data_IF_938176829960
#
_entry.id   IF_938176829960
#
_cell.length_a   1.000
_cell.length_b   1.000
_cell.length_c   1.000
_cell.angle_alpha   90.00
_cell.angle_beta   90.00
_cell.angle_gamma   90.00
#
_symmetry.space_group_name_H-M   'P 1'
#
loop_
_entity.id
_entity.type
_entity.pdbx_description
1 polymer ?
#
# COMPACT_ATOMS: atom_id res chain seq x y z
N UNK A 1 7.74 5.57 -48.32
CA UNK A 1 6.47 4.79 -49.15
C UNK A 1 5.33 4.84 -48.51
N UNK A 2 4.72 5.79 -48.28
CA UNK A 2 3.20 6.15 -47.24
C UNK A 2 2.07 6.20 -47.74
N UNK A 3 2.25 5.78 -49.32
CA UNK A 3 0.75 5.90 -50.22
C UNK A 3 0.08 4.52 -50.02
N UNK A 4 1.14 3.43 -50.04
CA UNK A 4 0.96 1.57 -50.58
C UNK A 4 0.16 1.21 -48.89
N UNK A 5 0.41 1.74 -47.59
CA UNK A 5 -0.23 1.39 -46.62
C UNK A 5 -1.26 1.66 -46.88
N UNK A 6 -1.61 3.19 -47.25
CA UNK A 6 -3.28 3.22 -46.77
C UNK A 6 -4.32 2.47 -48.09
N UNK A 7 -3.76 1.75 -49.05
CA UNK A 7 -4.27 1.87 -50.45
C UNK A 7 -4.30 -0.25 -49.98
N UNK A 8 -3.38 -0.48 -48.97
CA UNK A 8 -3.86 -1.92 -48.01
C UNK A 8 -4.78 -1.81 -47.22
N UNK A 9 -4.72 -0.47 -46.49
CA UNK A 9 -6.17 -0.53 -45.23
C UNK A 9 -7.00 -0.39 -46.42
N UNK A 10 -7.38 -0.12 -47.01
CA UNK A 10 -8.53 0.26 -47.89
C UNK A 10 -8.94 -1.34 -49.02
N UNK A 11 -8.04 -1.47 -49.39
CA UNK A 11 -8.51 -2.20 -50.57
C UNK A 11 -7.65 -4.08 -50.70
N UNK A 12 -7.02 -3.80 -49.58
CA UNK A 12 -5.72 -5.12 -49.50
C UNK A 12 -7.05 -6.43 -48.93
N UNK A 13 -5.94 -7.29 -48.81
CA UNK A 13 -6.95 -8.50 -48.69
C UNK A 13 -6.75 -8.89 -46.72
N UNK A 14 -7.53 -9.64 -46.73
CA UNK A 14 -7.69 -9.59 -44.94
C UNK A 14 -6.39 -9.92 -44.13
N UNK A 15 -5.85 -10.66 -44.50
CA UNK A 15 -4.43 -11.39 -44.27
C UNK A 15 -3.73 -9.95 -44.78
N UNK A 16 -3.24 -9.16 -45.69
CA UNK A 16 -2.40 -8.28 -45.94
C UNK A 16 -2.47 -7.10 -44.89
N UNK A 17 -3.94 -7.13 -44.86
CA UNK A 17 -4.55 -5.99 -43.49
C UNK A 17 -3.95 -6.04 -42.27
N UNK A 18 -4.06 -7.36 -41.68
CA UNK A 18 -3.11 -8.26 -40.32
C UNK A 18 -1.99 -8.03 -40.03
N UNK A 19 -1.42 -8.29 -41.72
CA UNK A 19 0.17 -8.11 -41.78
C UNK A 19 0.33 -6.69 -41.51
N UNK A 20 -0.15 -5.80 -41.76
CA UNK A 20 0.37 -4.49 -41.83
C UNK A 20 0.25 -3.95 -40.40
N UNK A 21 -1.18 -4.54 -39.94
CA UNK A 21 -1.24 -3.87 -38.21
C UNK A 21 -0.59 -4.76 -37.36
N UNK A 22 0.13 -5.90 -37.72
CA UNK A 22 1.09 -6.49 -37.26
C UNK A 22 2.41 -5.80 -37.11
N UNK A 23 2.80 -5.50 -38.14
CA UNK A 23 4.11 -4.48 -38.13
C UNK A 23 4.26 -3.18 -37.46
N UNK A 24 3.04 -2.50 -38.01
CA UNK A 24 3.00 -1.51 -37.13
C UNK A 24 2.79 -1.41 -35.74
N UNK A 25 1.86 -2.59 -34.66
CA UNK A 25 1.91 -2.87 -33.75
C UNK A 25 3.35 -3.23 -32.74
N UNK A 26 4.44 -4.64 -33.72
CA UNK A 26 4.91 -5.01 -32.61
C UNK A 26 6.40 -4.67 -33.67
N UNK A 27 6.49 -4.00 -34.54
CA UNK A 27 7.44 -3.53 -35.20
C UNK A 27 8.36 -4.84 -35.81
N UNK A 28 7.74 -5.96 -35.88
CA UNK A 28 8.23 -7.31 -36.49
C UNK A 28 7.76 -7.29 -37.86
N UNK A 29 8.74 -7.19 -38.69
CA UNK A 29 8.90 -7.65 -40.18
C UNK A 29 9.16 -8.83 -39.99
N UNK A 30 9.26 -9.57 -40.78
CA UNK A 30 9.69 -11.10 -41.23
C UNK A 30 11.37 -10.91 -42.14
N UNK A 31 11.87 -10.76 -41.24
CA UNK A 31 13.13 -11.02 -41.72
C UNK A 31 14.25 -12.07 -40.96
N UNK A 32 13.70 -13.51 -41.39
CA UNK A 32 14.71 -14.77 -40.89
C UNK A 32 16.01 -14.35 -41.25
N UNK A 33 16.88 -14.15 -39.75
CA UNK A 33 18.25 -14.65 -39.56
C UNK A 33 18.41 -15.01 -38.08
N UNK A 34 18.70 -16.38 -38.69
CA UNK A 34 18.93 -16.91 -37.25
C UNK A 34 20.86 -15.93 -36.75
N UNK A 35 20.67 -14.82 -36.58
CA UNK A 35 21.98 -14.24 -36.07
C UNK A 35 22.71 -15.36 -35.34
N UNK A 36 23.52 -15.44 -36.28
CA UNK A 36 24.74 -16.66 -35.36
C UNK A 36 25.64 -15.97 -34.54
N UNK A 37 25.37 -14.52 -33.71
CA UNK A 37 25.90 -13.73 -32.51
C UNK A 37 24.78 -14.04 -31.49
N UNK A 38 23.44 -14.02 -31.71
CA UNK A 38 22.65 -14.45 -30.76
C UNK A 38 22.44 -15.50 -30.17
N UNK A 39 22.92 -16.81 -31.17
CA UNK A 39 23.26 -17.92 -31.00
C UNK A 39 24.19 -18.53 -30.26
N UNK A 40 25.47 -17.14 -30.42
CA UNK A 40 26.74 -17.33 -29.87
C UNK A 40 26.80 -17.03 -28.15
N UNK A 41 25.76 -16.12 -28.04
CA UNK A 41 25.74 -15.37 -26.99
C UNK A 41 24.93 -16.23 -26.28
N UNK A 42 23.99 -16.59 -26.37
CA UNK A 42 23.35 -17.71 -25.95
C UNK A 42 23.82 -18.88 -25.53
N UNK A 43 25.12 -19.66 -26.41
CA UNK A 43 25.76 -21.00 -25.97
C UNK A 43 26.95 -20.44 -24.60
N UNK A 44 27.48 -19.02 -24.97
CA UNK A 44 28.19 -18.25 -24.46
C UNK A 44 27.94 -18.56 -23.10
N UNK A 45 26.35 -17.50 -22.86
CA UNK A 45 25.73 -17.48 -21.27
C UNK A 45 25.04 -19.25 -21.08
N UNK A 46 24.90 -20.20 -22.22
CA UNK A 46 24.56 -20.88 -20.96
C UNK A 46 26.07 -21.82 -20.48
N UNK A 47 27.07 -21.89 -21.63
CA UNK A 47 28.50 -22.38 -21.32
C UNK A 47 28.61 -21.67 -19.49
N UNK A 48 28.69 -20.58 -19.41
CA UNK A 48 28.96 -19.26 -17.81
C UNK A 48 28.58 -20.08 -17.24
N UNK A 49 26.83 -20.35 -17.63
CA UNK A 49 26.10 -21.19 -16.16
C UNK A 49 26.01 -22.29 -15.53
N UNK A 50 26.59 -23.31 -17.07
CA UNK A 50 27.26 -24.49 -16.21
C UNK A 50 28.39 -24.68 -15.61
N UNK A 51 29.24 -23.77 -16.22
CA UNK A 51 30.55 -23.52 -15.35
C UNK A 51 30.36 -22.95 -13.95
N UNK A 52 29.30 -22.13 -13.97
CA UNK A 52 28.87 -22.16 -12.37
C UNK A 52 28.66 -22.40 -11.38
N UNK A 53 27.10 -23.34 -12.42
CA UNK A 53 26.81 -24.72 -11.62
C UNK A 53 27.71 -26.20 -11.29
N UNK A 54 28.25 -26.04 -12.36
CA UNK A 54 29.30 -27.26 -11.68
C UNK A 54 30.32 -26.84 -10.58
N UNK A 55 30.63 -25.17 -10.21
CA UNK A 55 31.31 -25.00 -9.38
C UNK A 55 30.40 -25.29 -7.58
N UNK A 56 28.90 -25.26 -7.89
CA UNK A 56 28.45 -25.37 -6.78
C UNK A 56 27.88 -26.60 -7.18
N UNK A 57 28.06 -27.43 -7.87
CA UNK A 57 27.50 -29.07 -7.56
C UNK A 57 28.99 -30.04 -7.47
N UNK A 58 29.84 -29.90 -6.65
CA UNK A 58 30.81 -30.36 -5.91
C UNK A 58 30.92 -30.02 -3.96
N UNK A 59 30.48 -31.11 -3.48
CA UNK A 59 30.56 -31.64 -2.80
C UNK A 59 30.95 -33.07 -2.22
N UNK A 60 32.06 -33.67 -1.84
CA UNK A 60 32.67 -34.40 -1.07
C UNK A 60 34.13 -34.60 -1.83
N UNK A 61 35.10 -35.13 -1.40
CA UNK A 61 35.22 -36.00 0.33
C UNK A 61 36.36 -35.13 1.04
N UNK A 62 36.06 -35.01 2.27
CA UNK A 62 36.84 -34.47 3.02
C UNK A 62 36.63 -34.05 4.76
N UNK A 63 36.19 -34.73 5.43
CA UNK A 63 35.98 -35.24 6.87
C UNK A 63 34.34 -34.47 6.76
N UNK A 64 33.36 -35.15 7.58
CA UNK A 64 32.62 -35.30 8.66
C UNK A 64 30.98 -34.70 8.78
N UNK A 65 30.37 -35.26 8.37
CA UNK A 65 28.62 -35.39 9.18
C UNK A 65 27.94 -34.31 8.99
N UNK A 66 26.91 -34.34 8.03
CA UNK A 66 25.74 -34.36 8.45
C UNK A 66 25.27 -33.23 9.13
N UNK A 67 24.18 -32.15 8.60
CA UNK A 67 22.58 -31.98 8.53
C UNK A 67 22.14 -31.21 8.10
N UNK A 68 21.18 -31.42 6.52
CA UNK A 68 20.36 -30.98 5.90
C UNK A 68 19.33 -30.35 6.77
N UNK A 69 19.25 -28.87 7.91
CA UNK A 69 18.16 -28.14 8.29
C UNK A 69 17.79 -27.14 7.54
N UNK A 70 16.64 -26.94 7.10
CA UNK A 70 15.32 -26.10 7.14
C UNK A 70 15.54 -25.37 8.35
N UNK A 71 16.24 -24.56 9.00
CA UNK A 71 16.05 -23.48 9.93
C UNK A 71 17.03 -23.59 10.96
N UNK A 72 17.22 -22.65 11.76
CA UNK A 72 16.72 -21.24 11.96
C UNK A 72 18.22 -20.38 11.74
N UNK A 73 18.05 -18.67 11.85
CA UNK A 73 18.95 -17.94 11.68
C UNK A 73 20.71 -18.33 12.01
N UNK A 74 21.64 -18.92 11.20
CA UNK A 74 22.77 -18.85 11.75
C UNK A 74 23.10 -17.27 12.31
N UNK A 75 23.67 -17.02 13.36
CA UNK A 75 24.27 -15.48 13.52
C UNK A 75 25.37 -15.58 12.88
N UNK A 76 25.64 -15.66 11.87
CA UNK A 76 27.05 -15.20 11.01
C UNK A 76 27.55 -13.62 11.75
N UNK A 77 27.93 -13.49 12.18
CA UNK A 77 28.83 -12.21 12.79
C UNK A 77 29.29 -11.25 11.37
N UNK A 78 29.51 -11.72 9.99
CA UNK A 78 29.53 -11.30 8.64
C UNK A 78 28.49 -11.33 7.84
N UNK A 79 28.51 -10.75 6.84
CA UNK A 79 27.88 -10.65 5.14
C UNK A 79 28.54 -11.55 4.24
N UNK A 80 27.78 -12.49 3.89
CA UNK A 80 28.03 -13.94 3.21
C UNK A 80 29.04 -13.57 2.00
N UNK A 81 29.84 -13.98 1.80
CA UNK A 81 31.15 -13.46 0.66
C UNK A 81 30.72 -13.02 -0.49
N UNK A 82 29.29 -13.80 -1.33
CA UNK A 82 28.83 -13.71 -2.57
C UNK A 82 28.43 -12.62 -2.65
N UNK A 83 27.81 -11.65 -1.40
CA UNK A 83 27.40 -10.29 -1.36
C UNK A 83 28.02 -9.15 -1.99
N UNK A 84 29.86 -9.24 -1.66
CA UNK A 84 30.74 -8.07 -2.11
C UNK A 84 31.44 -8.67 -2.87
N UNK A 85 31.35 -9.30 -3.39
CA UNK A 85 32.04 -9.84 -4.92
C UNK A 85 32.61 -9.02 -6.11
N UNK A 86 31.20 -7.96 -6.02
CA UNK A 86 31.35 -7.05 -7.37
C UNK A 86 31.98 -5.27 -7.15
N UNK A 87 32.89 -5.12 -5.83
CA UNK A 87 32.98 -4.11 -5.81
C UNK A 87 34.75 -4.14 -5.43
N UNK A 88 35.10 -5.76 -6.25
CA UNK A 88 36.91 -5.85 -5.86
C UNK A 88 37.76 -5.66 -6.66
N UNK A 89 37.80 -4.19 -7.40
CA UNK A 89 38.28 -3.91 -8.61
C UNK A 89 39.86 -3.24 -7.75
N UNK A 90 41.13 -4.74 -8.23
CA UNK A 90 42.05 -4.08 -7.42
C UNK A 90 43.06 -3.07 -8.18
N UNK A 91 43.00 -1.95 -6.82
CA UNK A 91 43.92 -0.77 -6.95
C UNK A 91 45.15 -1.16 -6.51
N UNK A 92 46.01 -1.03 -7.40
CA UNK A 92 47.41 -1.23 -7.29
C UNK A 92 48.24 -0.66 -6.12
N UNK A 93 48.10 -0.98 -4.75
CA UNK A 93 49.18 -0.40 -3.81
C UNK A 93 49.69 -1.74 -3.08
N UNK A 94 51.03 -1.70 -2.55
CA UNK A 94 51.86 -2.62 -2.06
C UNK A 94 51.96 -2.63 -0.79
N UNK A 95 50.69 -3.47 -0.09
CA UNK A 95 50.40 -3.55 1.38
C UNK A 95 50.22 -5.07 1.76
N UNK A 96 50.70 -5.09 2.75
CA UNK A 96 51.22 -6.68 3.17
C UNK A 96 49.73 -7.41 3.30
N UNK A 97 49.61 -8.62 2.59
CA UNK A 97 48.40 -8.97 2.21
C UNK A 97 47.44 -9.35 3.53
N UNK A 98 47.93 -9.69 4.65
CA UNK A 98 47.63 -9.74 5.68
C UNK A 98 46.65 -8.91 6.64
N UNK A 99 47.14 -7.69 6.32
CA UNK A 99 46.70 -6.46 6.89
C UNK A 99 45.25 -6.19 6.03
N UNK A 100 45.59 -5.93 4.75
CA UNK A 100 44.31 -6.19 3.76
C UNK A 100 43.13 -7.25 3.71
N UNK A 101 43.78 -8.66 4.18
CA UNK A 101 42.10 -9.29 4.39
C UNK A 101 41.82 -8.85 5.83
N UNK A 102 42.47 -8.70 6.96
CA UNK A 102 41.82 -8.25 7.85
C UNK A 102 40.77 -7.11 8.13
N UNK A 103 41.39 -6.14 7.39
CA UNK A 103 40.37 -4.90 7.14
C UNK A 103 39.01 -5.17 6.27
N UNK A 104 39.09 -5.78 5.36
CA UNK A 104 38.10 -6.22 4.37
C UNK A 104 37.28 -7.57 5.25
N UNK A 105 37.49 -7.96 6.47
CA UNK A 105 36.98 -8.82 6.95
C UNK A 105 36.14 -8.14 8.41
N UNK A 106 37.05 -7.11 8.63
CA UNK A 106 35.98 -6.25 9.99
C UNK A 106 34.87 -5.34 8.86
N UNK A 107 35.37 -4.78 7.87
CA UNK A 107 33.87 -4.06 6.92
C UNK A 107 32.56 -5.25 6.54
N UNK A 108 33.04 -6.24 6.62
CA UNK A 108 31.93 -7.31 6.10
C UNK A 108 31.15 -7.49 7.13
N UNK A 109 31.61 -7.20 8.64
CA UNK A 109 30.76 -7.36 9.91
C UNK A 109 29.42 -6.77 9.78
N UNK A 110 28.25 -7.39 10.27
CA UNK A 110 27.08 -7.31 10.46
C UNK A 110 27.22 -6.03 11.93
N UNK A 111 26.67 -5.28 11.01
CA UNK A 111 26.66 -3.86 12.66
C UNK A 111 25.16 -4.63 13.01
N UNK A 112 25.79 -4.06 14.45
CA UNK A 112 24.31 -4.45 15.75
C UNK A 112 23.13 -3.50 15.44
N UNK A 113 22.13 -3.63 15.76
CA UNK A 113 20.98 -2.72 15.67
C UNK A 113 21.46 -0.83 16.40
N UNK A 114 21.96 -1.31 17.67
CA UNK A 114 22.67 -0.24 17.68
C UNK A 114 23.81 0.75 17.21
N UNK A 115 24.24 -0.16 16.18
CA UNK A 115 25.51 0.51 15.53
C UNK A 115 25.00 1.27 14.30
N UNK A 116 23.50 0.41 14.21
CA UNK A 116 22.36 1.26 12.74
C UNK A 116 21.73 1.97 13.48
N UNK A 117 21.59 2.78 14.78
CA UNK A 117 20.76 3.26 15.42
C UNK A 117 19.20 3.09 14.68
N UNK A 118 18.96 1.61 14.77
CA UNK A 118 17.74 1.35 14.73
C UNK A 118 17.23 0.38 16.26
N UNK A 119 16.22 0.58 16.12
CA UNK A 119 15.70 0.31 17.65
C UNK A 119 14.41 -0.41 17.40
N UNK A 120 14.45 -2.19 17.77
CA UNK A 120 13.39 -2.73 16.88
C UNK A 120 11.71 -2.44 18.23
N UNK A 121 12.87 -1.93 19.08
CA UNK A 121 11.09 -1.55 20.00
C UNK A 121 10.46 -0.80 20.00
N UNK A 122 11.04 0.50 18.74
CA UNK A 122 10.19 1.30 18.77
C UNK A 122 9.26 1.29 18.17
N UNK A 123 8.67 0.68 16.98
CA UNK A 123 7.11 0.70 16.63
C UNK A 123 6.48 -0.03 17.91
N UNK A 124 6.67 -0.63 18.88
CA UNK A 124 5.76 -1.18 20.02
C UNK A 124 5.59 -0.43 21.06
N UNK A 125 6.10 0.59 20.91
CA UNK A 125 6.25 2.04 21.75
C UNK A 125 5.54 3.28 20.99
N UNK A 126 5.11 3.16 19.83
CA UNK A 126 4.67 3.71 18.63
C UNK A 126 3.03 3.12 18.95
N UNK A 127 2.87 2.46 18.63
CA UNK A 127 1.38 1.05 18.82
C UNK A 127 1.12 1.62 20.43
N UNK A 128 1.53 1.07 21.44
CA UNK A 128 1.65 1.36 22.96
C UNK A 128 0.42 2.58 22.50
N UNK A 129 1.48 3.62 22.26
CA UNK A 129 0.86 4.81 22.27
C UNK A 129 -0.39 5.41 21.72
N UNK A 130 -0.52 5.25 19.99
CA UNK A 130 -1.27 5.33 19.62
C UNK A 130 -2.76 4.38 20.16
N UNK A 131 -2.63 3.16 21.04
CA UNK A 131 -3.71 2.34 21.52
C UNK A 131 -4.19 3.10 23.11
N UNK A 132 -3.42 3.60 23.21
CA UNK A 132 -3.56 4.80 24.55
C UNK A 132 -4.36 5.58 24.50
N UNK A 133 -4.14 6.28 23.33
CA UNK A 133 -4.98 7.50 23.11
C UNK A 133 -6.30 7.00 21.98
N UNK A 134 -6.57 5.61 21.65
CA UNK A 134 -7.90 5.35 21.18
C UNK A 134 -8.34 4.94 22.61
N UNK A 135 -7.77 4.77 23.71
CA UNK A 135 -8.39 4.15 24.83
C UNK A 135 -9.23 5.33 25.43
N UNK A 136 -8.11 6.49 25.34
CA UNK A 136 -8.21 7.67 25.89
C UNK A 136 -10.04 8.08 25.39
N UNK A 137 -10.14 7.78 24.10
CA UNK A 137 -11.40 8.66 23.60
C UNK A 137 -12.72 7.33 23.90
N UNK A 138 -12.48 6.13 23.97
CA UNK A 138 -13.43 5.48 24.29
C UNK A 138 -13.69 5.57 25.53
N UNK A 139 -12.86 5.44 26.57
CA UNK A 139 -13.48 5.58 28.14
C UNK A 139 -13.66 6.84 28.60
N UNK A 140 -14.08 8.21 28.04
CA UNK A 140 -14.72 8.89 28.61
C UNK A 140 -16.51 8.42 28.19
N UNK A 141 -17.02 7.90 28.06
CA UNK A 141 -18.24 7.22 27.80
C UNK A 141 -18.66 5.84 28.84
N UNK A 142 -17.90 5.46 29.61
CA UNK A 142 -17.85 4.40 30.65
C UNK A 142 -17.40 4.79 31.86
N UNK A 143 -18.21 4.38 32.78
CA UNK A 143 -17.51 4.78 34.37
C UNK A 143 -16.04 4.11 34.95
N UNK A 144 -15.53 4.37 35.66
CA UNK A 144 -14.67 3.37 36.34
C UNK A 144 -14.79 2.19 36.86
N UNK A 145 -14.75 1.42 36.22
CA UNK A 145 -15.31 -0.08 36.72
C UNK A 145 -13.53 -0.97 36.91
N UNK A 146 -13.42 -0.83 38.07
CA UNK A 146 -11.99 -1.72 38.64
C UNK A 146 -10.95 -1.58 38.09
N UNK A 147 -9.84 -0.76 38.34
CA UNK A 147 -8.87 -1.39 38.62
C UNK A 147 -8.11 -2.65 38.92
N UNK A 148 -8.08 -3.30 37.97
CA UNK A 148 -7.07 -4.70 38.07
C UNK A 148 -6.82 -5.79 36.94
N UNK A 149 -7.13 -5.68 36.11
CA UNK A 149 -7.29 -6.35 34.83
C UNK A 149 -6.05 -5.72 33.60
N UNK A 150 -5.36 -6.69 32.82
CA UNK A 150 -4.56 -6.31 31.74
C UNK A 150 -6.13 -5.38 30.61
N UNK A 151 -5.53 -4.36 29.75
CA UNK A 151 -6.34 -3.74 29.55
C UNK A 151 -6.60 -4.47 28.07
N UNK A 152 -7.58 -4.12 27.59
CA UNK A 152 -8.23 -5.75 26.85
C UNK A 152 -7.56 -4.91 25.13
N UNK A 153 -7.17 -5.79 24.38
CA UNK A 153 -6.92 -5.48 22.93
C UNK A 153 -7.97 -4.05 22.46
N UNK A 154 -7.48 -2.95 22.19
CA UNK A 154 -8.17 -2.33 21.28
C UNK A 154 -8.91 -3.07 20.31
N UNK A 155 -9.91 -2.77 19.69
CA UNK A 155 -10.37 -3.17 18.49
C UNK A 155 -10.07 -2.50 16.90
N UNK A 156 -9.85 -3.89 16.53
CA UNK A 156 -8.59 -3.07 14.94
C UNK A 156 -9.63 -1.89 14.32
N UNK A 157 -9.00 -0.63 13.75
CA UNK A 157 -9.31 0.33 12.71
C UNK A 157 -9.21 -0.17 11.70
N UNK A 158 -10.32 0.37 10.88
CA UNK A 158 -9.84 -0.26 9.51
C UNK A 158 -8.77 0.50 8.31
N UNK A 159 -8.76 2.06 9.00
CA UNK A 159 -7.42 2.97 8.87
C UNK A 159 -7.08 4.08 9.41
N UNK A 160 -6.18 4.47 9.04
CA UNK A 160 -5.69 5.99 9.47
C UNK A 160 -6.16 7.27 8.54
N UNK A 161 -7.25 8.25 9.03
CA UNK A 161 -7.73 9.16 8.41
C UNK A 161 -6.76 10.65 8.02
N UNK A 162 -6.05 11.01 6.84
CA UNK A 162 -5.53 12.50 6.83
C UNK A 162 -6.08 13.40 5.77
N UNK A 163 -5.76 14.36 6.39
CA UNK A 163 -6.76 15.67 5.30
C UNK A 163 -5.90 15.33 3.92
N UNK A 164 -6.64 16.10 2.87
CA UNK A 164 -6.26 15.75 1.53
C UNK A 164 -5.49 17.16 1.34
N UNK A 165 -5.63 18.42 1.71
CA UNK A 165 -4.92 19.64 1.47
C UNK A 165 -3.39 18.97 1.81
N UNK A 166 -3.38 18.93 3.29
CA UNK A 166 -2.51 19.12 4.36
C UNK A 166 -1.64 18.03 4.76
N UNK A 167 -2.67 16.66 4.98
CA UNK A 167 -1.50 15.61 5.15
C UNK A 167 -1.96 15.10 6.84
N UNK A 168 -2.30 16.39 7.35
CA UNK A 168 -2.71 16.01 9.02
C UNK A 168 -3.16 14.73 8.98
N UNK A 169 -3.25 14.32 10.31
CA UNK A 169 -4.05 12.93 10.94
C UNK A 169 -5.20 13.34 11.16
N UNK A 170 -6.49 12.78 11.05
CA UNK A 170 -7.75 13.62 11.06
C UNK A 170 -8.30 12.72 12.41
N UNK A 171 -8.57 10.78 12.26
CA UNK A 171 -8.68 9.89 12.99
C UNK A 171 -7.63 8.78 12.37
N UNK A 172 -7.79 7.73 13.99
CA UNK A 172 -7.30 6.89 14.32
C UNK A 172 -7.76 5.85 14.23
N UNK A 173 -9.18 6.01 14.70
CA UNK A 173 -10.10 4.63 14.95
C UNK A 173 -11.42 4.98 13.92
N UNK A 174 -11.48 4.62 12.68
CA UNK A 174 -12.87 4.53 12.12
C UNK A 174 -12.98 3.04 11.33
N UNK A 175 -14.56 3.15 11.03
CA UNK A 175 -14.81 2.09 10.31
C UNK A 175 -15.36 2.18 9.41
N UNK A 176 -15.05 1.66 8.03
CA UNK A 176 -15.32 1.87 6.46
C UNK A 176 -16.73 1.58 6.37
N UNK A 177 -17.41 2.59 5.50
CA UNK A 177 -18.73 2.57 5.35
C UNK A 177 -18.90 1.18 4.25
N UNK A 178 -20.31 0.32 4.52
CA UNK A 178 -20.30 -0.83 4.00
C UNK A 178 -20.39 -1.11 2.65
N UNK A 179 -21.72 0.30 1.83
CA UNK A 179 -21.56 0.57 0.54
C UNK A 179 -20.56 1.36 -0.17
N UNK A 180 -20.01 2.30 0.44
CA UNK A 180 -19.11 3.55 0.18
C UNK A 180 -17.79 3.04 0.65
N UNK A 181 -16.89 2.12 -0.07
CA UNK A 181 -15.15 2.32 0.38
C UNK A 181 -14.98 3.12 0.52
N UNK A 182 -15.11 4.20 0.12
CA UNK A 182 -13.91 5.73 0.06
C UNK A 182 -14.97 6.20 1.01
N UNK A 183 -15.58 5.75 2.35
CA UNK A 183 -16.17 6.53 2.69
C UNK A 183 -15.89 6.01 4.50
N UNK A 184 -16.05 6.85 5.18
CA UNK A 184 -15.29 6.52 6.76
C UNK A 184 -16.52 6.85 8.09
N UNK A 185 -16.57 6.38 8.83
CA UNK A 185 -17.29 6.80 9.71
C UNK A 185 -16.47 6.63 10.90
N UNK A 186 -16.33 7.63 11.86
CA UNK A 186 -15.73 7.44 13.62
C UNK A 186 -16.56 8.21 14.27
N UNK A 187 -16.27 7.95 15.64
CA UNK A 187 -16.81 8.61 16.55
C UNK A 187 -16.35 9.59 17.21
N UNK A 188 -14.97 9.37 17.11
CA UNK A 188 -13.35 10.55 17.52
C UNK A 188 -12.93 11.05 16.65
N UNK A 189 -12.44 11.96 16.43
CA UNK A 189 -11.58 12.96 15.33
C UNK A 189 -10.77 13.83 16.09
N UNK A 190 -9.63 14.51 15.39
CA UNK A 190 -8.51 15.08 15.99
C UNK A 190 -8.27 16.25 15.30
N UNK A 191 -8.00 17.24 15.01
CA UNK A 191 -7.74 18.39 14.00
C UNK A 191 -8.78 18.76 12.99
N UNK A 192 -9.99 18.55 13.79
CA UNK A 192 -11.39 19.04 13.18
C UNK A 192 -12.24 20.38 13.79
N UNK A 193 -12.95 20.73 13.02
CA UNK A 193 -13.37 21.95 13.50
C UNK A 193 -15.10 21.56 13.11
N UNK A 194 -16.19 21.93 13.69
CA UNK A 194 -17.71 21.31 13.61
C UNK A 194 -17.90 22.98 13.59
N UNK A 195 -18.79 23.61 11.82
CA UNK A 195 -19.15 24.22 11.54
C UNK A 195 -20.65 23.75 12.29
N UNK A 196 -21.20 24.26 13.25
CA UNK A 196 -23.00 24.13 13.52
C UNK A 196 -23.41 25.29 13.01
N UNK A 197 -23.28 26.50 12.53
CA UNK A 197 -24.08 27.60 12.07
C UNK A 197 -24.05 26.79 10.67
N UNK A 198 -23.71 26.17 9.97
CA UNK A 198 -23.87 25.32 8.67
C UNK A 198 -25.02 23.97 8.53
N UNK A 199 -26.13 24.31 8.29
CA UNK A 199 -27.11 23.01 8.41
C UNK A 199 -27.18 22.12 7.05
N UNK A 200 -26.51 21.37 6.61
CA UNK A 200 -26.91 20.78 5.34
C UNK A 200 -27.72 19.48 5.47
N UNK A 201 -29.21 19.70 4.53
CA UNK A 201 -30.48 18.79 4.60
C UNK A 201 -30.55 17.91 3.55
N UNK A 202 -29.88 16.49 3.66
CA UNK A 202 -30.11 15.95 2.68
C UNK A 202 -31.24 15.39 2.46
N UNK A 203 -32.53 15.93 1.32
CA UNK A 203 -33.27 15.50 0.67
C UNK A 203 -33.71 13.87 0.20
N UNK A 204 -34.24 12.91 1.42
CA UNK A 204 -34.33 11.69 0.63
C UNK A 204 -35.35 11.44 -1.00
N UNK A 205 -34.60 11.03 -2.15
CA UNK A 205 -35.34 11.23 -3.01
C UNK A 205 -36.51 9.84 -3.10
N UNK A 206 -37.77 10.38 -2.49
CA UNK A 206 -38.80 9.58 -2.57
C UNK A 206 -39.26 8.93 -3.78
N UNK A 207 -38.90 7.29 -3.78
CA UNK A 207 -38.86 6.24 -4.48
C UNK A 207 -40.63 6.48 -5.29
N UNK A 208 -40.78 7.10 -6.02
CA UNK A 208 -42.13 6.95 -6.44
C UNK A 208 -43.26 5.50 -7.19
N UNK A 209 -43.70 4.87 -6.49
CA UNK A 209 -44.14 4.11 -6.86
C UNK A 209 -45.15 4.16 -7.94
N UNK A 210 -45.20 4.00 -9.02
CA UNK A 210 -46.46 4.42 -10.44
C UNK A 210 -47.66 3.46 -9.53
N UNK A 211 -48.62 4.15 -8.73
CA UNK A 211 -49.92 3.55 -8.53
C UNK A 211 -50.58 4.52 -9.15
N UNK A 212 -51.30 3.96 -10.08
CA UNK A 212 -52.20 4.36 -11.32
C UNK A 212 -53.33 5.03 -10.53
N UNK A 213 -53.53 6.30 -10.81
CA UNK A 213 -54.48 6.96 -10.89
C UNK A 213 -55.94 6.40 -9.92
N UNK A 214 -56.53 7.50 -8.94
CA UNK A 214 -58.17 7.95 -9.05
C UNK A 214 -58.48 9.07 -7.81
N UNK A 215 -59.21 9.53 -8.92
CA UNK A 215 -59.58 11.01 -8.02
C UNK A 215 -60.16 11.09 -6.99
N UNK A 216 -59.70 12.21 -6.20
CA UNK A 216 -61.07 13.34 -5.97
C UNK A 216 -60.32 14.11 -4.33
N UNK A 217 -60.14 15.50 -4.34
CA UNK A 217 -61.15 16.71 -3.76
C UNK A 217 -60.13 16.99 -2.17
N UNK A 218 -60.01 17.91 -2.58
CA UNK A 218 -59.14 19.07 -1.29
C UNK A 218 -59.56 18.62 -0.25
N UNK A 219 -58.95 18.67 0.82
CA UNK A 219 -59.31 19.72 2.29
C UNK A 219 -57.53 19.72 3.01
N UNK A 220 -57.13 20.50 3.60
CA UNK A 220 -56.16 20.54 4.23
C UNK A 220 -56.03 20.19 5.17
N UNK A 221 -55.13 19.33 5.29
CA UNK A 221 -54.19 18.81 7.10
C UNK A 221 -52.58 18.64 6.19
N UNK A 222 -51.95 19.47 7.51
CA UNK A 222 -51.02 19.42 7.94
C UNK A 222 -50.83 18.52 8.21
N UNK A 223 -50.28 17.31 8.20
CA UNK A 223 -49.86 15.81 9.11
C UNK A 223 -48.65 15.01 8.10
N UNK A 224 -47.89 15.83 9.52
CA UNK A 224 -47.20 14.20 10.07
C UNK A 224 -46.49 12.90 9.09
N UNK A 225 -45.83 14.13 8.19
CA UNK A 225 -43.91 12.83 8.06
C UNK A 225 -43.02 13.30 8.51
N UNK A 226 -43.31 12.70 9.90
CA UNK A 226 -42.22 13.00 10.69
C UNK A 226 -40.83 12.08 9.82
N UNK A 227 -40.51 12.08 8.48
CA UNK A 227 -39.32 11.53 8.04
C UNK A 227 -38.00 12.45 8.94
N UNK A 228 -37.65 11.96 9.90
CA UNK A 228 -36.57 12.23 10.36
C UNK A 228 -34.75 13.43 9.73
N UNK A 229 -35.59 14.63 9.74
CA UNK A 229 -34.79 15.21 8.62
C UNK A 229 -33.76 15.12 8.74
N UNK A 230 -32.21 14.07 8.43
CA UNK A 230 -30.98 13.84 8.61
C UNK A 230 -30.51 15.34 8.40
N UNK A 231 -30.56 15.90 9.65
CA UNK A 231 -29.41 17.44 9.43
C UNK A 231 -28.21 16.92 9.92
N UNK A 232 -26.94 17.64 9.04
CA UNK A 232 -25.53 17.01 9.00
C UNK A 232 -25.19 19.00 9.03
N UNK A 233 -24.29 18.58 9.98
CA UNK A 233 -22.95 19.94 10.11
C UNK A 233 -21.46 19.54 9.40
N UNK A 234 -21.40 20.12 8.32
CA UNK A 234 -20.41 19.95 7.87
C UNK A 234 -18.56 20.14 9.12
N UNK A 235 -17.74 19.15 8.23
CA UNK A 235 -16.72 19.33 9.61
C UNK A 235 -15.38 19.98 8.91
N UNK A 236 -14.79 20.59 9.10
CA UNK A 236 -13.62 21.06 8.39
C UNK A 236 -12.70 21.11 9.43
N UNK A 237 -10.77 20.74 8.27
CA UNK A 237 -9.72 20.79 8.67
C UNK A 237 -9.11 21.86 9.68
N UNK A 238 -8.81 21.55 11.19
CA UNK A 238 -8.35 22.77 11.47
C UNK A 238 -7.15 23.69 11.31
N UNK A 239 -6.11 22.59 10.24
CA UNK A 239 -5.29 23.28 10.14
C UNK A 239 -5.32 24.08 8.35
N UNK A 240 -6.37 23.97 7.70
CA UNK A 240 -5.92 24.25 6.19
C UNK A 240 -7.52 24.54 5.76
N UNK A 241 -8.55 24.69 7.11
CA UNK A 241 -10.01 25.00 6.73
C UNK A 241 -10.80 23.86 5.38
N UNK A 242 -10.44 22.60 4.85
CA UNK A 242 -11.20 21.82 3.82
C UNK A 242 -11.72 21.40 4.79
N UNK A 243 -12.85 21.03 3.81
CA UNK A 243 -13.87 20.43 4.65
C UNK A 243 -13.77 18.61 4.02
N UNK A 244 -13.70 17.83 5.52
CA UNK A 244 -13.32 16.88 4.90
C UNK A 244 -14.22 15.62 5.81
N UNK A 245 -15.35 16.17 6.14
CA UNK A 245 -16.07 15.45 6.44
C UNK A 245 -17.64 15.78 6.94
N UNK A 246 -18.94 15.65 7.11
CA UNK A 246 -20.26 16.07 8.26
C UNK A 246 -20.09 15.14 9.29
N UNK A 247 -20.88 15.83 10.49
CA UNK A 247 -21.76 15.50 11.44
C UNK A 247 -22.68 15.35 11.89
N UNK A 248 -23.21 13.77 11.84
CA UNK A 248 -24.67 13.59 12.13
C UNK A 248 -25.41 13.88 13.57
N UNK A 249 -26.77 13.58 13.64
CA UNK A 249 -27.43 13.83 15.31
C UNK A 249 -27.03 12.97 16.41
N UNK A 250 -25.90 12.01 16.57
CA UNK A 250 -25.84 11.19 16.84
C UNK A 250 -24.56 11.66 17.17
N UNK A 251 -24.04 12.22 17.11
CA UNK A 251 -22.07 13.40 17.20
C UNK A 251 -21.46 11.74 16.19
N UNK A 252 -21.64 11.12 15.32
CA UNK A 252 -20.84 10.30 14.44
C UNK A 252 -20.33 11.42 13.22
N UNK A 253 -19.37 11.02 12.93
CA UNK A 253 -18.44 11.86 11.44
C UNK A 253 -18.36 10.81 10.35
N UNK A 254 -19.01 11.47 9.52
CA UNK A 254 -18.64 10.86 8.15
C UNK A 254 -18.01 11.45 7.14
N UNK A 255 -16.79 10.76 6.95
CA UNK A 255 -15.79 11.10 6.33
C UNK A 255 -15.76 10.71 4.56
N UNK A 256 -15.52 12.05 3.15
CA UNK A 256 -15.76 11.08 2.42
C UNK A 256 -14.19 12.09 1.34
N UNK A 257 -13.73 13.18 1.76
CA UNK A 257 -12.74 13.49 1.22
C UNK A 257 -11.65 13.49 1.95
N UNK A 258 -11.17 12.34 2.25
CA UNK A 258 -9.94 12.31 3.02
C UNK A 258 -8.72 11.13 2.50
N UNK A 259 -7.84 11.39 2.76
CA UNK A 259 -6.79 9.85 2.76
C UNK A 259 -6.80 9.39 3.60
N UNK A 260 -7.13 7.66 3.48
CA UNK A 260 -6.47 6.84 3.86
C UNK A 260 -5.79 5.58 3.88
N UNK A 261 -4.89 5.32 5.23
CA UNK A 261 -3.88 4.81 5.28
C UNK A 261 -4.49 3.19 5.52
N UNK A 262 -3.89 2.22 4.83
CA UNK A 262 -4.31 1.07 5.59
C UNK A 262 -2.99 0.08 5.98
N UNK A 263 -3.19 -0.60 7.11
CA UNK A 263 -1.64 -1.32 7.67
C UNK A 263 -1.96 -2.88 7.72
#
# INVERSE_FOLDING_TARGET
SSEDEVDVLLHGTPDQKRKLIRECLTGESESSSDDEFQKEMEAELNTTMKTMEGKWISPEMGSSSSTGQTGPATTSKYYDDIYFDSDSEDEDKIDTQDVRKNRKHQQRRILSNDELLYDPEEDNRDQEWVDSQRRGYRNQRRAPQQQQAKPAPVPNSDAVLNCPACMTTLCLDCQRHESYKTQYRAMFVMNCSVNKEEILKYRKKVKRRSKKMKHSKETSSVQSNQEEEEVYHPVLCTECSTEVAVMDKDEVFHFFNVLASHS
#
